data_IF_799040165448
#
_entry.id   IF_799040165448
#
_cell.length_a   1.000
_cell.length_b   1.000
_cell.length_c   1.000
_cell.angle_alpha   90.00
_cell.angle_beta   90.00
_cell.angle_gamma   90.00
#
_symmetry.space_group_name_H-M   'P 1'
#
loop_
_entity.id
_entity.type
_entity.pdbx_description
1 polymer ?
#
# COMPACT_ATOMS: atom_id res chain seq x y z
N UNK A 1 51.02 -4.55 -17.80
CA UNK A 1 50.26 -4.23 -15.94
C UNK A 1 48.84 -4.32 -16.00
N UNK A 2 48.02 -4.89 -15.66
CA UNK A 2 46.35 -5.08 -15.10
C UNK A 2 46.67 -4.00 -14.73
N UNK A 3 45.40 -3.05 -15.20
CA UNK A 3 44.61 -1.34 -13.94
C UNK A 3 43.62 -2.55 -13.12
N UNK A 4 44.16 -1.85 -12.07
CA UNK A 4 42.52 -2.21 -10.81
C UNK A 4 41.36 -2.02 -10.80
N UNK A 5 41.61 -0.39 -11.26
CA UNK A 5 40.56 0.70 -10.96
C UNK A 5 39.34 -0.11 -12.15
N UNK A 6 39.66 0.03 -12.94
CA UNK A 6 38.79 -0.39 -14.28
C UNK A 6 38.61 -1.72 -14.13
N UNK A 7 38.96 -2.90 -13.43
CA UNK A 7 38.49 -4.24 -13.02
C UNK A 7 37.72 -3.84 -11.64
N UNK A 8 37.99 -2.96 -10.86
CA UNK A 8 36.87 -3.09 -9.54
C UNK A 8 35.58 -2.19 -10.09
N UNK A 9 35.75 -1.35 -11.02
CA UNK A 9 34.58 -0.59 -11.58
C UNK A 9 33.97 -1.89 -12.66
N UNK A 10 34.43 -2.75 -12.85
CA UNK A 10 33.69 -3.64 -13.58
C UNK A 10 32.99 -4.66 -12.94
N UNK A 11 34.04 -4.76 -11.79
CA UNK A 11 33.20 -5.30 -10.45
C UNK A 11 31.96 -4.98 -10.27
N UNK A 12 31.67 -4.29 -9.61
CA UNK A 12 30.95 -2.84 -9.44
C UNK A 12 29.16 -2.81 -10.36
N UNK A 13 29.59 -2.72 -11.37
CA UNK A 13 29.03 -2.69 -12.28
C UNK A 13 27.98 -3.94 -12.36
N UNK A 14 28.60 -5.31 -12.42
CA UNK A 14 28.33 -6.59 -12.37
C UNK A 14 27.28 -6.80 -11.44
N UNK A 15 27.88 -6.68 -10.31
CA UNK A 15 27.15 -6.85 -8.79
C UNK A 15 25.72 -5.70 -8.84
N UNK A 16 25.69 -4.76 -8.98
CA UNK A 16 24.73 -3.81 -9.41
C UNK A 16 23.62 -4.51 -10.34
N UNK A 17 24.00 -4.93 -11.89
CA UNK A 17 23.47 -5.75 -12.54
C UNK A 17 22.18 -6.98 -12.25
N UNK A 18 23.62 -8.02 -11.73
CA UNK A 18 22.92 -9.00 -10.89
C UNK A 18 21.52 -8.79 -9.71
N UNK A 19 21.87 -8.02 -8.51
CA UNK A 19 21.07 -7.03 -7.60
C UNK A 19 19.80 -6.51 -8.18
N UNK A 20 19.97 -6.18 -9.64
CA UNK A 20 18.79 -5.54 -10.17
C UNK A 20 18.19 -6.97 -10.96
N UNK A 21 18.48 -7.38 -11.44
CA UNK A 21 18.48 -8.84 -12.30
C UNK A 21 17.59 -9.78 -11.21
N UNK A 22 17.73 -10.15 -9.89
CA UNK A 22 17.51 -10.68 -9.04
C UNK A 22 15.98 -9.78 -8.35
N UNK A 23 15.98 -9.12 -8.05
CA UNK A 23 15.20 -7.79 -7.98
C UNK A 23 13.63 -8.32 -8.39
N UNK A 24 14.12 -8.08 -10.16
CA UNK A 24 13.11 -8.10 -11.13
C UNK A 24 12.89 -9.03 -11.63
N UNK A 25 13.64 -10.08 -11.67
CA UNK A 25 12.91 -11.76 -11.23
C UNK A 25 12.07 -12.15 -9.92
N UNK A 26 12.06 -11.73 -8.64
CA UNK A 26 11.32 -11.85 -7.59
C UNK A 26 10.10 -11.49 -8.06
N UNK A 27 10.02 -10.16 -8.61
CA UNK A 27 9.00 -9.63 -9.07
C UNK A 27 8.26 -9.97 -10.21
N UNK A 28 8.95 -10.58 -11.19
CA UNK A 28 7.93 -11.71 -12.21
C UNK A 28 7.78 -13.17 -11.73
N UNK A 29 8.23 -13.67 -10.68
CA UNK A 29 7.60 -14.74 -10.00
C UNK A 29 6.33 -14.45 -9.25
N UNK A 30 6.43 -13.37 -8.40
CA UNK A 30 5.29 -12.89 -8.04
C UNK A 30 4.11 -12.72 -8.28
N UNK A 31 3.81 -11.82 -9.41
CA UNK A 31 3.13 -11.06 -10.43
C UNK A 31 2.73 -12.40 -11.05
N UNK A 32 2.91 -13.23 -10.93
CA UNK A 32 3.08 -14.82 -12.10
C UNK A 32 2.20 -15.42 -10.46
N UNK A 33 2.62 -15.76 -8.99
CA UNK A 33 1.73 -15.84 -8.32
C UNK A 33 0.47 -15.77 -7.82
N UNK A 34 0.87 -14.17 -8.14
CA UNK A 34 -1.00 -12.99 -8.01
C UNK A 34 -1.27 -13.29 -9.30
N UNK A 35 -1.76 -13.97 -10.23
CA UNK A 35 -2.32 -14.50 -11.12
C UNK A 35 -2.87 -13.12 -12.06
N UNK A 36 -1.85 -11.85 -12.23
CA UNK A 36 -2.64 -10.72 -12.37
C UNK A 36 -2.90 -11.30 -14.08
N UNK A 37 -4.11 -10.30 -14.19
CA UNK A 37 -5.09 -10.52 -15.66
C UNK A 37 -4.43 -9.71 -16.95
N UNK A 38 -3.41 -8.46 -16.74
CA UNK A 38 -2.97 -8.31 -18.29
C UNK A 38 -1.63 -8.14 -17.96
N UNK A 39 -1.10 -7.76 -19.37
CA UNK A 39 0.30 -7.88 -19.49
C UNK A 39 0.87 -6.45 -18.59
N UNK A 40 0.08 -5.20 -18.78
CA UNK A 40 0.87 -4.20 -18.10
C UNK A 40 0.26 -3.82 -16.80
N UNK A 41 -0.03 -5.33 -15.88
CA UNK A 41 -0.02 -5.35 -14.38
C UNK A 41 0.75 -5.72 -14.12
N UNK A 42 1.50 -7.50 -15.02
CA UNK A 42 2.77 -7.43 -14.63
C UNK A 42 4.66 -6.60 -14.79
N UNK A 43 4.20 -5.89 -16.07
CA UNK A 43 5.44 -4.82 -16.10
C UNK A 43 4.97 -4.20 -15.33
N UNK A 44 4.11 -3.28 -14.60
CA UNK A 44 3.96 -2.42 -13.68
C UNK A 44 4.64 -2.73 -12.57
N UNK A 45 4.36 -4.18 -11.90
CA UNK A 45 4.85 -5.15 -10.65
C UNK A 45 6.46 -4.98 -10.82
N UNK A 46 6.49 -5.22 -11.91
CA UNK A 46 8.08 -5.95 -12.23
C UNK A 46 9.12 -4.15 -12.68
N UNK A 47 8.94 -3.29 -13.22
CA UNK A 47 9.05 -1.96 -12.54
C UNK A 47 9.39 -1.54 -11.51
N UNK A 48 7.86 -1.34 -10.89
CA UNK A 48 8.21 -1.34 -9.46
C UNK A 48 8.90 -1.90 -8.68
N UNK A 49 9.79 -3.12 -8.97
CA UNK A 49 10.38 -3.74 -7.78
C UNK A 49 11.59 -3.18 -7.34
N UNK A 50 12.00 -1.91 -7.74
CA UNK A 50 13.12 -1.29 -7.11
C UNK A 50 12.16 -0.30 -6.00
N UNK A 51 11.60 -0.54 -5.57
CA UNK A 51 10.44 0.45 -4.55
C UNK A 51 10.56 0.11 -3.31
N UNK A 52 10.67 0.49 -2.53
CA UNK A 52 11.16 0.35 -1.07
C UNK A 52 9.85 0.67 -0.07
N UNK A 53 9.33 -0.77 0.44
CA UNK A 53 7.74 0.01 1.64
C UNK A 53 8.04 1.36 2.29
N UNK A 54 7.03 2.36 2.34
CA UNK A 54 7.11 3.20 2.94
C UNK A 54 7.58 3.25 4.59
N UNK A 55 8.61 3.76 4.95
CA UNK A 55 8.88 3.47 6.49
C UNK A 55 8.14 4.64 7.63
N UNK A 56 8.16 4.29 8.70
CA UNK A 56 7.08 4.87 9.16
C UNK A 56 7.86 6.27 9.89
N UNK A 57 8.91 6.48 9.66
CA UNK A 57 8.76 7.66 10.15
C UNK A 57 8.96 8.32 8.53
N UNK A 58 8.71 8.17 7.48
CA UNK A 58 8.97 8.77 6.06
C UNK A 58 6.85 9.31 6.27
N UNK A 59 6.62 10.26 6.71
CA UNK A 59 5.63 11.21 6.19
C UNK A 59 5.12 11.33 5.02
N UNK A 60 3.87 11.21 4.36
CA UNK A 60 3.78 11.48 3.32
C UNK A 60 3.54 12.57 2.95
N UNK A 61 4.38 13.33 2.47
CA UNK A 61 4.53 15.14 2.44
C UNK A 61 3.94 15.71 1.10
N UNK A 62 2.63 15.19 1.19
CA UNK A 62 2.14 15.75 0.07
C UNK A 62 0.80 16.84 0.97
N UNK A 63 1.34 18.30 0.89
CA UNK A 63 0.39 19.08 1.43
C UNK A 63 -1.35 19.15 1.73
N UNK A 64 -2.22 18.47 0.09
CA UNK A 64 -3.16 18.21 0.26
C UNK A 64 -3.36 17.14 0.70
N UNK A 65 -3.07 15.55 1.11
CA UNK A 65 -3.09 14.96 2.50
C UNK A 65 -2.54 15.10 3.94
N UNK A 66 -2.58 16.16 4.29
CA UNK A 66 -2.41 16.63 5.40
C UNK A 66 -3.15 15.31 6.68
N UNK A 67 -2.45 14.26 7.67
CA UNK A 67 -3.20 13.87 8.34
C UNK A 67 -4.73 14.39 9.33
N UNK A 68 -4.87 15.50 8.99
CA UNK A 68 -6.26 15.90 9.42
C UNK A 68 -7.42 15.05 9.09
N UNK A 69 -7.40 13.85 9.95
CA UNK A 69 -8.76 12.85 9.90
C UNK A 69 -9.28 12.42 8.52
N UNK A 70 -8.93 11.82 8.01
CA UNK A 70 -9.20 10.62 6.53
C UNK A 70 -10.20 9.88 7.58
N UNK A 71 -10.98 9.93 7.67
CA UNK A 71 -12.26 9.15 8.24
C UNK A 71 -12.55 8.08 7.19
N UNK A 72 -11.72 6.92 7.17
CA UNK A 72 -12.23 5.97 5.96
C UNK A 72 -13.90 5.63 5.71
N UNK A 73 -14.85 6.00 6.43
CA UNK A 73 -16.45 6.29 6.00
C UNK A 73 -16.79 7.68 6.52
N UNK A 74 -17.15 8.80 5.26
CA UNK A 74 -17.66 9.58 5.70
C UNK A 74 -18.92 9.71 5.67
N UNK A 75 -19.90 8.93 4.84
CA UNK A 75 -21.27 8.57 4.24
C UNK A 75 -21.46 7.63 5.60
N UNK A 76 -21.13 6.98 6.19
CA UNK A 76 -22.00 6.30 7.39
C UNK A 76 -22.34 7.07 8.61
N UNK A 77 -21.65 8.08 8.85
CA UNK A 77 -22.22 8.86 9.61
C UNK A 77 -23.45 9.92 9.51
N UNK A 78 -23.90 9.71 7.98
CA UNK A 78 -25.25 10.54 7.55
C UNK A 78 -26.60 9.87 7.62
N UNK A 79 -26.19 8.14 7.77
CA UNK A 79 -27.51 7.74 7.93
C UNK A 79 -27.67 6.94 9.92
N UNK A 80 -26.54 6.77 10.32
CA UNK A 80 -26.33 6.30 11.53
C UNK A 80 -27.58 7.03 12.59
N UNK A 81 -27.87 8.19 12.57
CA UNK A 81 -28.82 9.01 13.06
C UNK A 81 -29.96 8.92 12.95
N UNK A 82 -30.32 9.01 11.69
CA UNK A 82 -31.52 8.18 11.39
C UNK A 82 -32.33 7.02 11.38
N UNK A 83 -31.96 5.76 11.38
CA UNK A 83 -31.99 4.08 11.08
C UNK A 83 -31.62 3.73 12.50
N UNK A 84 -30.47 4.21 13.29
CA UNK A 84 -29.55 3.22 14.13
C UNK A 84 -30.78 2.46 14.90
N UNK A 85 -30.81 0.62 14.53
CA UNK A 85 -31.76 0.29 15.39
C UNK A 85 -31.97 -0.11 17.17
N UNK A 86 -30.53 0.84 17.44
CA UNK A 86 -30.18 1.17 18.79
C UNK A 86 -31.25 1.86 19.45
N UNK A 87 -31.24 3.25 18.55
CA UNK A 87 -32.36 4.18 19.17
C UNK A 87 -33.50 4.27 19.33
N UNK A 88 -34.21 2.77 18.44
CA UNK A 88 -35.29 2.39 18.66
C UNK A 88 -35.60 1.44 19.41
N UNK A 89 -34.89 0.73 19.79
CA UNK A 89 -34.58 0.30 21.39
C UNK A 89 -34.73 0.54 22.73
N UNK A 90 -34.41 1.65 22.80
CA UNK A 90 -34.04 2.96 23.76
C UNK A 90 -34.97 3.43 23.56
N UNK A 91 -36.02 3.83 22.45
CA UNK A 91 -37.47 4.13 22.92
C UNK A 91 -38.60 3.64 22.81
N UNK A 92 -38.56 2.05 22.77
CA UNK A 92 -39.66 1.26 23.05
C UNK A 92 -39.45 0.46 24.68
N UNK A 93 -38.26 0.92 25.26
CA UNK A 93 -37.60 0.21 26.39
C UNK A 93 -38.71 0.90 27.21
N UNK A 94 -38.10 2.99 27.29
CA UNK A 94 -38.89 3.68 28.04
C UNK A 94 -40.80 3.32 28.37
N UNK A 95 -41.19 3.24 27.13
CA UNK A 95 -42.35 2.75 27.19
C UNK A 95 -42.71 1.56 28.00
N UNK A 96 -42.13 0.92 28.83
CA UNK A 96 -42.01 -0.38 29.10
C UNK A 96 -42.14 -0.22 30.85
N UNK A 97 -41.43 0.84 30.89
CA UNK A 97 -41.20 1.21 32.86
C UNK A 97 -42.21 2.47 33.02
N UNK A 98 -43.37 2.71 32.33
CA UNK A 98 -43.88 4.01 33.07
C UNK A 98 -45.30 3.65 33.55
N UNK A 99 -45.40 2.16 33.84
CA UNK A 99 -46.97 0.93 34.42
C UNK A 99 -46.63 0.96 35.74
#
# INVERSE_FOLDING_TARGET
MINFDILEEELEKAIVADEKYQRENDAKFRAVEQKVATYDEFRDIVKASHLKPLEKTEKIVDPNLSQKNVIWNSVAKKNYEKSSPYNEWKKNKKHFTET
#
